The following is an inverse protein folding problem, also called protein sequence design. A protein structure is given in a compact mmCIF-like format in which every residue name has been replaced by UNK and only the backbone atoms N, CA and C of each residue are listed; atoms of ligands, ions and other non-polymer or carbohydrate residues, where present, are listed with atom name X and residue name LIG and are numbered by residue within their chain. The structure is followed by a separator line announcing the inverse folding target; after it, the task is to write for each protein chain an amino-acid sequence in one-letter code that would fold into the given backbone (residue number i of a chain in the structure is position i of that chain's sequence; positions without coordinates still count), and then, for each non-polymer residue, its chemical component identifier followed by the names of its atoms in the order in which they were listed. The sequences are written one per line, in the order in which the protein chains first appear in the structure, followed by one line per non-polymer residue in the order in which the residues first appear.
data_IF_224637178978
#
_entry.id   IF_224637178978
#
_cell.length_a   1.000
_cell.length_b   1.000
_cell.length_c   1.000
_cell.angle_alpha   90.00
_cell.angle_beta   90.00
_cell.angle_gamma   90.00
#
_symmetry.space_group_name_H-M   'P 1'
#
loop_
_entity.id
_entity.type
_entity.pdbx_description
1 polymer ?
#
# COMPACT_ATOMS: atom_id res chain seq x y z
N UNK A 1 56.43 45.28 -23.92
CA UNK A 1 56.22 45.25 -22.44
C UNK A 1 54.76 45.00 -22.20
N UNK A 2 54.53 43.27 -21.31
CA UNK A 2 53.02 43.81 -20.65
C UNK A 2 53.08 44.65 -19.93
N UNK A 3 52.01 45.80 -20.21
CA UNK A 3 51.57 46.67 -18.99
C UNK A 3 51.39 46.38 -17.60
N UNK A 4 52.17 46.83 -16.56
CA UNK A 4 51.91 46.98 -15.42
C UNK A 4 50.60 47.34 -14.85
N UNK A 5 49.83 46.76 -14.03
CA UNK A 5 48.75 47.44 -13.37
C UNK A 5 48.94 49.15 -13.06
N UNK A 6 49.79 49.68 -12.49
CA UNK A 6 49.68 51.05 -12.65
C UNK A 6 49.93 51.94 -13.90
N UNK A 7 50.25 50.72 -14.95
CA UNK A 7 50.39 51.67 -16.33
C UNK A 7 48.70 51.64 -16.59
N UNK A 8 47.66 50.22 -16.44
CA UNK A 8 46.27 49.90 -16.99
C UNK A 8 46.03 51.24 -16.19
N UNK A 9 46.09 51.16 -14.75
CA UNK A 9 45.14 52.28 -14.20
C UNK A 9 45.50 53.47 -14.28
N UNK A 10 46.53 53.93 -15.09
CA UNK A 10 46.65 55.23 -15.79
C UNK A 10 46.33 55.51 -16.77
N UNK A 11 46.04 54.48 -17.98
CA UNK A 11 45.33 54.24 -19.11
C UNK A 11 44.19 54.67 -19.17
N UNK A 12 43.62 54.04 -17.59
CA UNK A 12 41.61 53.76 -17.48
C UNK A 12 41.14 55.42 -17.22
N UNK A 13 42.17 56.39 -16.36
CA UNK A 13 41.97 57.48 -15.62
C UNK A 13 42.22 58.18 -17.26
N UNK A 14 42.96 58.26 -18.21
CA UNK A 14 43.17 58.77 -19.65
C UNK A 14 42.12 58.49 -20.23
N UNK A 15 41.70 57.01 -20.29
CA UNK A 15 40.33 56.73 -21.29
C UNK A 15 39.24 57.00 -20.72
N UNK A 16 38.28 57.29 -19.27
CA UNK A 16 37.30 58.15 -18.61
C UNK A 16 37.61 59.47 -19.09
N UNK A 17 39.14 60.04 -19.32
CA UNK A 17 38.71 61.09 -19.49
C UNK A 17 38.47 62.09 -21.05
N UNK A 18 39.02 60.99 -21.90
CA UNK A 18 38.65 60.84 -23.54
C UNK A 18 36.98 60.24 -23.64
N UNK A 19 36.77 59.70 -22.40
CA UNK A 19 35.00 59.10 -23.22
C UNK A 19 34.14 60.53 -22.90
N UNK A 20 34.79 61.18 -21.96
CA UNK A 20 33.82 62.33 -21.28
C UNK A 20 33.03 61.61 -19.94
N UNK A 21 33.62 60.22 -19.56
CA UNK A 21 32.90 59.48 -18.19
C UNK A 21 32.97 59.96 -16.82
N UNK A 22 32.19 60.20 -16.53
CA UNK A 22 32.29 60.75 -14.52
C UNK A 22 33.65 59.41 -14.04
N UNK A 23 34.17 60.08 -13.37
CA UNK A 23 35.44 58.97 -12.71
C UNK A 23 34.26 58.31 -11.16
N UNK A 24 33.70 57.21 -11.84
CA UNK A 24 32.32 57.21 -10.44
C UNK A 24 33.88 55.32 -10.13
N UNK A 25 33.45 54.58 -9.25
CA UNK A 25 33.98 53.48 -9.28
C UNK A 25 33.30 52.35 -10.32
N UNK A 26 32.07 52.54 -10.62
CA UNK A 26 31.52 51.86 -11.88
C UNK A 26 32.36 52.17 -13.66
N UNK A 27 32.28 53.20 -13.47
CA UNK A 27 32.47 53.40 -14.90
C UNK A 27 34.36 53.26 -14.66
N UNK A 28 35.06 53.36 -14.09
CA UNK A 28 36.51 53.38 -13.68
C UNK A 28 36.46 51.53 -14.18
N UNK A 29 35.92 50.81 -13.35
CA UNK A 29 35.64 49.51 -12.99
C UNK A 29 35.31 49.07 -14.56
N UNK A 30 34.52 49.09 -15.26
CA UNK A 30 33.93 48.63 -16.30
C UNK A 30 35.32 48.92 -17.41
N UNK A 31 35.97 50.19 -17.47
CA UNK A 31 37.05 50.70 -18.31
C UNK A 31 38.53 50.16 -18.14
N UNK A 32 38.61 50.07 -16.78
CA UNK A 32 39.91 48.77 -16.01
C UNK A 32 39.54 47.80 -16.68
N UNK A 33 38.83 46.74 -16.48
CA UNK A 33 38.52 45.92 -16.86
C UNK A 33 38.84 45.70 -18.34
N UNK A 34 37.71 46.19 -19.09
CA UNK A 34 38.50 46.29 -20.95
C UNK A 34 39.62 46.59 -21.00
N UNK A 35 40.64 47.62 -20.41
CA UNK A 35 41.94 47.53 -20.69
C UNK A 35 42.35 46.08 -20.20
N UNK A 36 42.22 45.90 -19.69
CA UNK A 36 43.16 44.77 -18.32
C UNK A 36 42.97 43.71 -19.22
N UNK A 37 41.86 43.26 -19.82
CA UNK A 37 41.09 41.88 -20.99
C UNK A 37 42.15 42.25 -21.88
N UNK A 38 42.16 43.77 -22.68
CA UNK A 38 42.85 43.81 -23.81
C UNK A 38 44.76 43.27 -23.89
N UNK A 39 45.06 43.61 -22.75
CA UNK A 39 46.48 43.44 -22.10
C UNK A 39 46.33 41.74 -21.84
N UNK A 40 45.97 40.98 -21.72
CA UNK A 40 45.70 39.40 -21.18
C UNK A 40 45.81 39.29 -19.60
N UNK A 41 45.36 41.12 -18.80
CA UNK A 41 45.56 40.35 -17.15
C UNK A 41 44.25 40.55 -16.97
N UNK A 42 44.05 39.42 -15.80
CA UNK A 42 42.63 39.49 -15.15
C UNK A 42 42.42 40.05 -14.01
N UNK A 43 41.45 40.96 -13.93
CA UNK A 43 41.56 41.77 -12.31
C UNK A 43 41.00 41.05 -11.50
N UNK A 44 41.86 41.08 -10.55
CA UNK A 44 42.01 40.41 -9.21
C UNK A 44 40.25 39.69 -8.73
N UNK A 45 39.47 40.99 -9.20
CA UNK A 45 38.17 40.58 -8.58
C UNK A 45 37.50 39.79 -9.85
N UNK A 46 37.83 39.30 -10.62
CA UNK A 46 37.48 38.56 -12.01
C UNK A 46 37.49 37.26 -11.71
N UNK A 47 39.20 37.37 -11.24
CA UNK A 47 39.38 35.61 -10.82
C UNK A 47 39.17 35.32 -9.44
N UNK A 48 38.70 36.06 -8.87
CA UNK A 48 38.04 35.52 -7.53
C UNK A 48 36.62 35.34 -7.26
N UNK A 49 36.09 36.22 -8.80
CA UNK A 49 34.33 35.89 -8.91
C UNK A 49 34.49 34.49 -9.80
N UNK A 50 35.60 33.99 -10.50
CA UNK A 50 35.53 32.69 -11.62
C UNK A 50 36.19 31.96 -10.48
N UNK A 51 37.28 32.23 -9.26
CA UNK A 51 37.08 30.72 -8.52
C UNK A 51 36.20 30.48 -7.35
N UNK A 52 35.26 31.53 -7.25
CA UNK A 52 34.14 31.40 -6.18
C UNK A 52 33.60 30.28 -7.21
N UNK A 53 32.77 30.94 -8.24
CA UNK A 53 32.20 30.08 -9.03
C UNK A 53 32.54 28.48 -9.11
N UNK A 54 33.92 28.63 -9.61
CA UNK A 54 34.30 26.91 -9.75
C UNK A 54 34.00 26.14 -8.71
N UNK A 55 33.76 26.53 -7.25
CA UNK A 55 33.91 26.04 -5.97
C UNK A 55 32.21 25.56 -5.88
N UNK A 56 31.63 26.34 -6.52
CA UNK A 56 29.81 25.39 -6.12
C UNK A 56 29.40 24.29 -6.54
N UNK A 57 29.06 23.95 -6.17
CA UNK A 57 28.62 22.15 -6.56
C UNK A 57 27.83 22.53 -8.18
N UNK A 58 28.11 21.63 -8.87
CA UNK A 58 27.84 21.58 -10.54
C UNK A 58 26.28 21.73 -10.68
N UNK A 59 25.56 21.66 -9.60
CA UNK A 59 24.32 21.77 -10.01
C UNK A 59 23.36 23.23 -9.92
N UNK A 60 24.71 24.00 -8.73
CA UNK A 60 24.27 25.94 -8.65
C UNK A 60 25.34 25.97 -9.83
N UNK A 61 26.10 25.40 -10.29
CA UNK A 61 26.85 26.03 -11.54
C UNK A 61 25.92 26.25 -12.59
N UNK A 62 25.69 24.91 -13.08
CA UNK A 62 24.19 25.30 -14.08
C UNK A 62 23.08 25.76 -13.93
N UNK A 63 22.54 26.44 -12.67
CA UNK A 63 21.75 27.45 -12.48
C UNK A 63 22.46 29.01 -12.37
N UNK A 64 23.47 29.22 -12.74
CA UNK A 64 24.60 30.70 -12.74
C UNK A 64 24.56 30.82 -13.88
N UNK A 65 24.52 29.39 -14.77
CA UNK A 65 24.57 29.73 -16.51
C UNK A 65 23.52 30.51 -17.09
N UNK A 66 22.52 30.58 -16.36
CA UNK A 66 21.26 30.97 -16.43
C UNK A 66 21.26 32.58 -16.49
N UNK A 67 21.96 33.10 -15.61
CA UNK A 67 22.42 34.00 -14.69
C UNK A 67 23.52 34.58 -15.14
N UNK A 68 23.55 36.49 -15.32
CA UNK A 68 24.61 37.13 -15.69
C UNK A 68 24.82 37.81 -14.45
N UNK A 69 26.42 37.30 -13.85
CA UNK A 69 26.66 37.23 -12.36
C UNK A 69 27.89 38.25 -12.78
N UNK A 70 28.44 39.42 -12.77
CA UNK A 70 29.14 40.46 -13.04
C UNK A 70 30.67 40.89 -11.39
N UNK A 71 29.76 40.54 -10.10
CA UNK A 71 30.17 41.54 -9.37
C UNK A 71 29.97 40.42 -8.17
N UNK A 72 30.85 40.10 -7.07
CA UNK A 72 31.13 39.71 -5.89
C UNK A 72 29.18 39.57 -5.10
N UNK A 73 28.83 41.09 -5.23
CA UNK A 73 27.78 41.35 -4.95
C UNK A 73 26.66 41.01 -5.27
N UNK A 74 26.90 40.42 -6.37
CA UNK A 74 25.34 39.53 -7.11
C UNK A 74 25.59 38.23 -6.99
N UNK A 75 26.83 37.39 -6.79
CA UNK A 75 27.26 36.02 -6.47
C UNK A 75 26.47 35.70 -4.82
N UNK A 76 26.77 37.08 -3.90
CA UNK A 76 26.29 36.71 -3.03
C UNK A 76 25.07 36.97 -2.83
N UNK A 77 24.34 37.72 -3.41
CA UNK A 77 22.80 37.67 -3.62
C UNK A 77 22.51 36.62 -4.50
N UNK A 78 22.81 36.22 -5.10
CA UNK A 78 22.89 34.52 -5.85
C UNK A 78 22.72 33.37 -4.84
N UNK A 79 23.49 33.13 -3.34
CA UNK A 79 23.84 32.40 -2.98
C UNK A 79 22.86 32.57 -2.14
N UNK A 80 22.56 33.67 -1.28
CA UNK A 80 21.47 34.11 -0.66
C UNK A 80 20.28 33.26 -0.61
N UNK A 81 20.35 34.11 -2.54
CA UNK A 81 18.54 33.16 -2.70
C UNK A 81 18.40 31.71 -3.41
N UNK A 82 19.67 31.17 -3.06
CA UNK A 82 19.74 29.47 -3.64
C UNK A 82 19.46 28.95 -1.62
N UNK A 83 20.53 29.82 -1.06
CA UNK A 83 20.37 29.82 0.62
C UNK A 83 18.51 29.86 1.23
N UNK A 84 17.92 30.70 1.00
CA UNK A 84 16.57 31.10 1.39
C UNK A 84 15.45 30.02 0.82
N UNK A 85 15.90 29.48 -0.42
CA UNK A 85 15.17 28.37 -1.28
C UNK A 85 15.24 27.17 -0.72
N UNK A 86 16.10 26.75 -0.58
CA UNK A 86 16.82 25.90 0.42
C UNK A 86 16.44 25.90 2.19
N UNK A 87 15.21 27.04 2.40
CA UNK A 87 15.14 27.25 3.76
C UNK A 87 14.29 26.15 3.95
N UNK A 88 14.72 25.67 5.30
CA UNK A 88 14.36 24.08 5.82
C UNK A 88 13.10 23.83 5.71
N UNK A 89 12.16 24.83 5.85
CA UNK A 89 10.57 24.84 5.91
C UNK A 89 10.06 23.40 4.96
N UNK A 90 10.16 23.42 4.25
CA UNK A 90 9.72 22.69 2.73
C UNK A 90 10.50 20.98 3.20
N UNK A 91 11.80 21.23 3.31
CA UNK A 91 12.26 20.19 4.12
C UNK A 91 11.71 19.69 5.05
N UNK A 92 11.59 20.61 6.18
CA UNK A 92 11.20 19.81 7.09
C UNK A 92 9.95 19.18 6.82
N UNK A 93 8.71 19.58 6.49
CA UNK A 93 7.41 19.40 5.78
C UNK A 93 7.32 18.42 5.37
N UNK A 94 8.01 18.44 4.11
CA UNK A 94 8.57 17.22 3.61
C UNK A 94 9.44 15.39 4.44
N UNK A 95 9.98 15.88 5.51
CA UNK A 95 10.07 14.95 6.32
C UNK A 95 8.77 14.73 7.03
N UNK A 96 8.46 15.64 7.72
CA UNK A 96 7.03 15.15 8.69
C UNK A 96 6.08 14.27 7.79
N UNK A 97 6.03 14.94 6.52
CA UNK A 97 5.44 14.09 5.72
C UNK A 97 6.00 12.74 5.33
N UNK A 98 6.82 12.34 5.22
CA UNK A 98 7.66 10.70 5.31
C UNK A 98 7.36 9.92 6.34
N UNK A 99 8.06 10.75 7.63
CA UNK A 99 7.28 10.30 9.28
C UNK A 99 6.03 10.11 9.11
N UNK A 100 4.90 10.67 9.03
CA UNK A 100 3.45 10.20 9.11
C UNK A 100 3.48 9.14 8.06
N UNK A 101 4.14 8.84 6.67
CA UNK A 101 3.32 7.60 6.18
C UNK A 101 4.19 6.64 6.90
N UNK A 102 5.26 6.74 7.11
CA UNK A 102 6.56 5.60 7.59
C UNK A 102 5.59 4.66 9.11
N UNK A 103 4.95 6.22 10.05
CA UNK A 103 4.00 6.01 10.95
C UNK A 103 2.91 5.33 11.17
N UNK A 104 2.11 5.65 9.41
CA UNK A 104 0.61 4.95 9.21
C UNK A 104 1.05 3.41 8.63
N UNK A 105 1.87 3.14 7.75
CA UNK A 105 2.68 1.36 7.43
C UNK A 105 3.12 0.99 8.94
N UNK A 106 3.12 1.02 10.09
CA UNK A 106 2.86 0.88 11.34
C UNK A 106 1.95 -0.06 11.63
N UNK A 107 0.79 0.40 11.25
CA UNK A 107 -0.99 -0.43 11.59
C UNK A 107 -0.59 -0.91 10.37
N UNK A 108 -0.09 -1.34 9.07
CA UNK A 108 -0.01 -2.68 8.35
C UNK A 108 -0.32 -3.93 8.98
N UNK A 109 -1.46 -4.70 8.41
CA UNK A 109 -1.28 -6.20 8.75
C UNK A 109 -0.30 -6.98 8.44
N UNK A 110 -0.03 -6.88 7.22
CA UNK A 110 1.56 -7.34 7.12
C UNK A 110 2.91 -7.11 8.21
N UNK A 111 3.02 -8.16 8.40
CA UNK A 111 3.97 -8.24 9.50
C UNK A 111 5.49 -7.36 9.00
N UNK A 112 6.01 -7.68 7.74
CA UNK A 112 7.25 -7.74 7.02
C UNK A 112 6.86 -5.78 6.63
N UNK A 113 5.64 -5.02 5.92
CA UNK A 113 5.46 -3.93 5.76
C UNK A 113 5.98 -3.47 7.33
N UNK A 114 5.11 -3.37 8.30
CA UNK A 114 4.80 -2.96 9.46
C UNK A 114 6.47 -3.17 10.31
N UNK A 115 7.23 -3.96 10.01
CA UNK A 115 8.31 -4.27 10.84
C UNK A 115 9.90 -3.25 9.77
N UNK A 116 9.88 -3.21 8.59
CA UNK A 116 10.36 -2.65 7.71
C UNK A 116 9.89 -0.49 7.90
N UNK A 117 8.76 -0.68 8.14
CA UNK A 117 7.89 0.90 8.81
C UNK A 117 8.17 1.43 10.05
N UNK A 118 8.74 0.47 10.95
CA UNK A 118 8.80 0.71 12.47
C UNK A 118 10.42 0.95 12.24
N UNK A 119 11.33 0.06 11.90
CA UNK A 119 12.64 0.21 11.27
C UNK A 119 13.03 2.14 11.10
N UNK A 120 12.68 1.90 9.68
CA UNK A 120 12.52 3.66 8.88
C UNK A 120 12.10 4.85 9.92
N UNK A 121 10.71 4.24 10.56
CA UNK A 121 10.44 5.65 11.60
C UNK A 121 11.44 5.72 12.37
N UNK A 122 12.37 5.02 13.12
CA UNK A 122 13.16 4.98 14.10
C UNK A 122 14.53 5.66 13.77
N UNK A 123 15.02 5.36 12.29
CA UNK A 123 16.06 5.72 12.04
C UNK A 123 15.97 6.97 10.61
N UNK A 124 15.02 7.21 9.99
CA UNK A 124 14.48 8.56 9.35
C UNK A 124 15.12 9.81 10.05
N UNK A 125 15.64 10.91 10.19
CA UNK A 125 16.55 11.93 10.59
C UNK A 125 16.40 13.19 9.91
N UNK A 126 16.44 14.46 9.86
CA UNK A 126 16.37 15.58 9.13
C UNK A 126 18.13 15.84 8.41
N UNK A 127 19.02 15.10 9.53
CA UNK A 127 20.01 15.17 9.20
C UNK A 127 20.65 13.70 8.53
N UNK A 128 20.12 12.84 8.34
CA UNK A 128 20.01 11.73 7.57
C UNK A 128 21.31 11.63 6.66
N UNK A 129 22.83 11.18 6.80
CA UNK A 129 23.94 11.06 5.78
C UNK A 129 23.06 10.09 4.37
N UNK A 130 23.65 10.75 3.07
CA UNK A 130 23.56 9.71 1.84
C UNK A 130 23.78 8.17 2.06
N UNK A 131 24.50 7.42 2.82
CA UNK A 131 24.80 6.38 3.10
C UNK A 131 23.36 5.30 3.33
N UNK A 132 23.54 6.01 4.49
CA UNK A 132 22.09 5.85 5.28
C UNK A 132 20.65 5.80 4.58
N UNK A 133 20.50 7.28 3.98
CA UNK A 133 19.26 6.79 2.92
C UNK A 133 19.20 6.04 2.47
N UNK A 134 20.41 5.23 1.38
CA UNK A 134 20.78 4.28 0.82
C UNK A 134 20.40 2.88 0.54
N UNK A 135 20.85 2.60 2.14
CA UNK A 135 20.43 1.46 2.79
C UNK A 135 19.17 1.38 3.03
N UNK A 136 18.73 2.39 3.96
CA UNK A 136 16.76 2.33 3.89
C UNK A 136 16.77 2.06 2.35
N UNK A 137 16.80 3.08 1.50
CA UNK A 137 16.33 2.58 -0.06
C UNK A 137 16.33 1.14 -0.64
N UNK A 138 17.84 0.64 0.06
CA UNK A 138 17.68 -0.65 -0.66
C UNK A 138 16.66 -1.99 -0.07
N UNK A 139 16.70 -1.50 1.83
CA UNK A 139 16.01 -2.52 2.17
C UNK A 139 14.16 -2.62 1.73
N UNK A 140 13.70 -1.03 1.29
CA UNK A 140 12.24 -1.37 0.41
C UNK A 140 12.29 -1.16 -0.80
N UNK A 141 13.60 -1.41 -1.26
CA UNK A 141 13.47 -2.52 -3.15
C UNK A 141 13.34 -3.66 -2.64
N UNK A 142 13.78 -4.00 -1.83
CA UNK A 142 14.24 -5.75 -1.69
C UNK A 142 12.72 -6.36 -0.72
N UNK A 143 12.24 -5.30 -0.02
CA UNK A 143 10.83 -5.66 -0.03
C UNK A 143 9.88 -5.65 -1.19
N UNK A 144 9.76 -4.24 -1.89
CA UNK A 144 8.93 -4.59 -3.23
C UNK A 144 9.22 -5.64 -4.00
N UNK A 145 10.44 -6.12 -4.26
CA UNK A 145 11.24 -7.14 -5.19
C UNK A 145 10.39 -8.40 -4.33
N UNK A 146 10.34 -8.64 -3.35
CA UNK A 146 10.19 -10.24 -2.65
C UNK A 146 8.82 -10.05 -2.17
N UNK A 147 7.73 -9.06 -2.69
CA UNK A 147 6.54 -9.07 -2.38
C UNK A 147 5.90 -10.12 -3.53
N UNK A 148 5.94 -11.14 -3.88
CA UNK A 148 5.60 -11.89 -4.32
C UNK A 148 3.71 -12.52 -3.73
N UNK A 149 2.89 -11.80 -4.53
CA UNK A 149 1.79 -12.58 -3.95
C UNK A 149 1.16 -13.36 -5.36
N UNK A 150 1.32 -13.88 -6.04
CA UNK A 150 0.89 -14.06 -7.77
C UNK A 150 0.32 -15.59 -6.70
N UNK A 151 0.96 -16.25 -5.90
CA UNK A 151 0.52 -17.67 -5.96
C UNK A 151 -0.73 -17.95 -4.89
N UNK A 152 -0.92 -16.67 -3.70
CA UNK A 152 -1.94 -16.32 -2.87
C UNK A 152 -3.06 -15.77 -4.03
N UNK A 153 -2.62 -14.31 -4.83
CA UNK A 153 -3.76 -14.04 -5.87
C UNK A 153 -4.18 -15.39 -6.22
N UNK A 154 -3.70 -16.39 -7.21
CA UNK A 154 -4.49 -17.14 -8.16
C UNK A 154 -5.44 -18.10 -7.08
N UNK A 155 -4.88 -17.91 -6.13
CA UNK A 155 -5.75 -19.34 -4.70
C UNK A 155 -7.03 -18.74 -4.87
N UNK A 156 -6.95 -17.36 -4.31
CA UNK A 156 -7.90 -16.69 -3.81
C UNK A 156 -9.09 -16.19 -4.60
N UNK A 157 -8.84 -16.05 -6.12
CA UNK A 157 -9.62 -16.34 -7.38
C UNK A 157 -10.57 -17.54 -7.10
N UNK A 158 -9.81 -18.60 -6.59
CA UNK A 158 -10.86 -19.91 -6.68
C UNK A 158 -11.90 -19.63 -6.01
N UNK A 159 -12.33 -18.69 -4.91
CA UNK A 159 -13.35 -18.47 -3.61
C UNK A 159 -13.65 -17.12 -3.78
N UNK A 160 -13.63 -16.10 -5.35
CA UNK A 160 -14.20 -15.78 -5.58
C UNK A 160 -13.81 -14.28 -4.88
N UNK A 161 -12.53 -14.16 -4.90
CA UNK A 161 -11.50 -12.90 -3.86
C UNK A 161 -10.87 -12.66 -5.47
N UNK A 162 -11.36 -11.29 -5.64
CA UNK A 162 -10.46 -9.81 -6.93
C UNK A 162 -9.54 -9.67 -6.65
N UNK A 163 -8.39 -9.50 -7.67
CA UNK A 163 -7.01 -9.09 -7.00
C UNK A 163 -7.58 -7.13 -6.69
N UNK A 164 -9.11 -6.78 -7.05
CA UNK A 164 -9.10 -4.97 -5.84
C UNK A 164 -9.62 -5.12 -4.54
N UNK A 165 -9.95 -6.71 -4.09
CA UNK A 165 -10.72 -6.48 -3.01
C UNK A 165 -10.35 -6.06 -2.41
N UNK A 166 -10.23 -5.07 -1.24
CA UNK A 166 -9.75 -4.76 0.00
C UNK A 166 -9.51 -6.16 1.12
N UNK A 167 -8.77 -5.75 1.95
CA UNK A 167 -8.40 -6.89 3.21
C UNK A 167 -9.48 -7.09 3.54
N UNK A 168 -10.42 -6.25 4.21
CA UNK A 168 -11.71 -6.16 5.16
C UNK A 168 -12.77 -7.13 4.12
N UNK A 169 -12.92 -6.77 2.76
CA UNK A 169 -13.64 -7.69 1.64
C UNK A 169 -13.40 -8.89 1.68
N UNK A 170 -11.71 -9.22 1.16
CA UNK A 170 -11.52 -10.67 1.50
C UNK A 170 -11.68 -11.47 2.61
N UNK A 171 -11.55 -11.12 4.29
CA UNK A 171 -11.87 -11.67 5.44
C UNK A 171 -12.89 -12.26 5.19
N UNK A 172 -14.07 -10.84 4.58
CA UNK A 172 -15.49 -11.26 4.95
C UNK A 172 -16.05 -12.51 3.84
N UNK A 173 -15.15 -12.34 2.56
CA UNK A 173 -15.48 -13.40 1.59
C UNK A 173 -15.08 -14.96 2.34
N UNK A 174 -13.87 -15.07 2.82
CA UNK A 174 -13.26 -16.16 2.99
C UNK A 174 -14.14 -16.42 4.70
N UNK A 175 -14.58 -15.64 5.27
CA UNK A 175 -15.17 -16.16 6.76
C UNK A 175 -16.93 -16.69 5.81
N UNK A 176 -17.44 -16.04 5.23
CA UNK A 176 -18.59 -16.49 4.50
C UNK A 176 -18.71 -18.14 3.93
N UNK A 177 -17.23 -18.15 3.16
CA UNK A 177 -16.77 -19.58 2.60
C UNK A 177 -16.26 -20.40 3.83
N UNK A 178 -16.07 -20.35 4.66
CA UNK A 178 -16.07 -21.44 5.83
C UNK A 178 -17.20 -21.24 6.41
N UNK A 179 -17.77 -20.19 7.42
CA UNK A 179 -19.75 -20.36 7.25
C UNK A 179 -20.13 -21.52 6.35
N UNK A 180 -20.30 -21.68 4.92
CA UNK A 180 -20.84 -22.49 3.76
C UNK A 180 -20.63 -23.72 4.14
N UNK A 181 -18.97 -24.39 5.03
CA UNK A 181 -19.05 -25.84 4.92
C UNK A 181 -18.57 -25.87 6.77
N UNK A 182 -19.98 -25.26 7.64
CA UNK A 182 -19.68 -25.05 8.93
C UNK A 182 -20.49 -26.51 9.32
N UNK A 183 -20.51 -27.17 10.21
CA UNK A 183 -21.02 -28.45 10.79
C UNK A 183 -22.87 -27.95 10.62
N UNK A 184 -23.23 -27.08 11.50
CA UNK A 184 -24.00 -25.68 11.21
C UNK A 184 -25.18 -26.22 10.50
N UNK A 185 -24.20 -26.14 9.14
CA UNK A 185 -24.88 -25.86 7.58
C UNK A 185 -25.71 -26.94 7.25
N UNK A 186 -24.50 -28.48 7.54
CA UNK A 186 -24.50 -29.21 6.94
C UNK A 186 -25.72 -30.12 7.85
N UNK A 187 -25.70 -29.78 9.31
CA UNK A 187 -26.36 -30.43 10.20
C UNK A 187 -27.89 -29.93 10.28
N UNK A 188 -28.18 -28.83 9.43
CA UNK A 188 -29.77 -28.14 8.82
C UNK A 188 -30.28 -29.11 7.97
N UNK A 189 -29.26 -29.55 6.95
CA UNK A 189 -29.22 -29.92 5.72
C UNK A 189 -30.25 -31.65 5.62
N UNK A 190 -29.38 -32.23 6.58
CA UNK A 190 -29.34 -33.39 7.35
C UNK A 190 -31.20 -33.73 7.73
N UNK A 191 -31.19 -32.75 8.84
CA UNK A 191 -32.27 -32.12 9.86
C UNK A 191 -33.57 -32.37 9.06
N UNK A 192 -33.42 -31.73 7.59
CA UNK A 192 -34.96 -31.33 6.77
C UNK A 192 -34.85 -32.68 6.35
N UNK A 193 -34.02 -33.76 5.55
CA UNK A 193 -34.07 -35.12 4.83
C UNK A 193 -34.57 -35.86 6.17
N UNK A 194 -34.27 -35.70 7.24
CA UNK A 194 -34.60 -36.77 8.38
C UNK A 194 -36.26 -36.49 8.74
N UNK A 195 -36.85 -35.87 8.73
CA UNK A 195 -38.29 -35.14 8.75
C UNK A 195 -38.89 -36.55 8.47
N UNK A 196 -39.86 -37.89 8.81
CA UNK A 196 -40.75 -38.49 8.11
C UNK A 196 -41.74 -37.42 7.98
N UNK A 197 -42.47 -38.37 6.52
CA UNK A 197 -43.44 -37.93 5.82
C UNK A 197 -44.89 -37.66 5.70
N UNK A 198 -44.82 -38.65 6.75
CA UNK A 198 -46.53 -39.31 6.81
C UNK A 198 -46.65 -39.65 8.20
N UNK A 199 -45.74 -38.94 8.88
CA UNK A 199 -46.20 -39.37 11.04
C UNK A 199 -44.92 -39.09 11.60
N UNK A 200 -45.15 -38.33 13.01
CA UNK A 200 -44.37 -37.85 13.87
C UNK A 200 -44.23 -38.87 14.38
N UNK A 201 -42.17 -39.00 14.57
CA UNK A 201 -41.74 -40.31 15.36
C UNK A 201 -40.81 -39.32 16.44
N UNK A 202 -40.94 -39.73 17.85
CA UNK A 202 -40.08 -39.07 18.67
C UNK A 202 -39.05 -39.55 18.82
N UNK A 203 -38.26 -40.57 18.36
CA UNK A 203 -36.65 -40.77 18.24
C UNK A 203 -36.33 -39.92 17.20
N UNK A 204 -36.55 -39.74 16.20
CA UNK A 204 -36.37 -38.96 14.98
C UNK A 204 -36.18 -37.20 15.54
N UNK A 205 -37.24 -37.15 15.74
CA UNK A 205 -37.34 -36.09 16.65
C UNK A 205 -36.03 -35.39 17.81
N UNK A 206 -36.18 -36.50 18.91
CA UNK A 206 -34.89 -36.61 19.43
C UNK A 206 -33.42 -36.10 18.65
N UNK A 207 -33.29 -37.36 17.65
CA UNK A 207 -32.09 -37.21 16.98
C UNK A 207 -31.82 -35.98 16.12
N UNK A 208 -32.74 -35.61 16.00
CA UNK A 208 -32.79 -34.02 15.09
C UNK A 208 -32.17 -32.92 15.72
N UNK A 209 -33.18 -33.27 17.24
CA UNK A 209 -32.75 -31.94 18.38
C UNK A 209 -31.14 -31.65 18.56
N UNK A 210 -30.69 -33.30 18.58
CA UNK A 210 -29.25 -33.27 19.42
C UNK A 210 -28.52 -32.97 17.90
N UNK A 211 -28.82 -32.95 16.90
CA UNK A 211 -27.84 -32.60 15.70
C UNK A 211 -27.94 -31.53 15.45
N UNK A 212 -29.05 -30.41 15.60
CA UNK A 212 -28.87 -29.09 15.56
C UNK A 212 -28.60 -28.30 17.01
N UNK A 213 -28.72 -29.08 18.18
CA UNK A 213 -27.84 -28.89 19.03
C UNK A 213 -26.64 -28.60 19.43
N UNK A 214 -25.78 -29.87 18.46
CA UNK A 214 -24.45 -30.26 18.64
C UNK A 214 -24.08 -30.55 17.10
N UNK A 215 -24.03 -29.48 15.88
CA UNK A 215 -23.51 -29.63 15.10
C UNK A 215 -22.38 -30.75 14.66
N UNK A 216 -21.47 -30.62 15.22
CA UNK A 216 -20.19 -30.60 15.55
C UNK A 216 -19.89 -32.69 15.62
N UNK A 217 -20.84 -33.18 15.69
CA UNK A 217 -21.07 -34.62 15.74
C UNK A 217 -20.97 -35.47 14.53
N UNK A 218 -21.32 -34.58 13.37
CA UNK A 218 -21.01 -34.54 11.94
C UNK A 218 -19.52 -35.58 11.75
N UNK A 219 -19.18 -35.17 12.46
CA UNK A 219 -17.28 -34.90 11.97
C UNK A 219 -17.01 -36.24 13.03
N UNK A 220 -17.20 -37.31 13.71
CA UNK A 220 -17.55 -38.22 14.61
C UNK A 220 -16.86 -39.39 13.88
N UNK A 221 -16.27 -40.30 13.40
CA UNK A 221 -16.22 -41.43 13.02
C UNK A 221 -17.54 -42.28 12.89
N UNK A 222 -17.78 -42.47 14.23
CA UNK A 222 -19.36 -43.44 14.36
C UNK A 222 -21.04 -42.72 13.57
N UNK A 223 -20.44 -41.43 13.59
CA UNK A 223 -22.19 -40.60 12.80
C UNK A 223 -22.65 -41.16 11.73
N UNK A 224 -21.78 -41.88 10.34
CA UNK A 224 -22.17 -42.22 9.33
C UNK A 224 -23.17 -43.44 10.15
N UNK A 225 -22.74 -44.79 10.17
CA UNK A 225 -23.15 -45.56 10.92
C UNK A 225 -25.07 -45.10 11.70
N UNK A 226 -24.62 -44.20 12.82
CA UNK A 226 -25.58 -43.58 13.48
C UNK A 226 -27.15 -42.94 12.58
N UNK A 227 -26.41 -42.31 11.50
CA UNK A 227 -27.19 -41.09 10.29
C UNK A 227 -27.82 -42.55 9.63
N UNK A 228 -27.02 -43.68 8.98
CA UNK A 228 -27.97 -44.47 8.27
C UNK A 228 -29.05 -45.49 9.39
N UNK A 229 -28.79 -45.91 10.64
CA UNK A 229 -29.49 -46.18 10.95
C UNK A 229 -30.72 -45.06 11.46
N UNK A 230 -30.91 -44.30 11.34
CA UNK A 230 -31.98 -42.89 11.81
C UNK A 230 -32.89 -42.69 10.38
N UNK A 231 -31.98 -42.86 8.88
CA UNK A 231 -32.64 -42.94 8.12
C UNK A 231 -33.23 -44.27 7.42
N UNK A 232 -32.79 -45.44 7.72
CA UNK A 232 -33.61 -46.36 7.75
C UNK A 232 -34.60 -46.71 8.52
N UNK A 233 -34.53 -46.37 10.21
CA UNK A 233 -35.84 -45.83 10.59
C UNK A 233 -36.84 -45.04 10.09
N UNK A 234 -36.38 -44.21 10.05
CA UNK A 234 -37.70 -43.42 9.11
C UNK A 234 -38.33 -43.42 8.02
N UNK A 235 -37.78 -44.38 7.39
CA UNK A 235 -38.00 -44.64 5.97
C UNK A 235 -38.89 -46.01 6.28
N UNK A 236 -38.90 -47.04 7.76
CA UNK A 236 -39.45 -47.90 8.19
C UNK A 236 -40.81 -47.50 8.74
N UNK A 237 -40.70 -46.09 9.26
CA UNK A 237 -42.11 -45.54 9.75
C UNK A 237 -42.92 -45.23 8.42
N UNK A 238 -42.41 -44.18 8.15
CA UNK A 238 -43.30 -44.26 6.80
C UNK A 238 -43.89 -45.48 6.10
N UNK A 239 -42.98 -46.22 5.66
CA UNK A 239 -43.58 -47.79 5.20
C UNK A 239 -45.29 -48.30 6.72
N UNK A 240 -44.52 -48.11 7.51
CA UNK A 240 -45.80 -49.13 8.33
C UNK A 240 -46.51 -48.19 8.36
N UNK A 241 -46.69 -46.50 8.22
CA UNK A 241 -48.32 -45.96 8.03
C UNK A 241 -48.65 -46.05 7.02
N UNK A 242 -48.63 -46.15 5.85
CA UNK A 242 -49.09 -46.12 4.59
C UNK A 242 -49.40 -48.11 4.42
N UNK A 243 -48.52 -48.69 5.26
CA UNK A 243 -49.65 -50.54 5.01
C UNK A 243 -50.65 -50.56 6.17
N UNK A 244 -51.16 -49.72 7.56
CA UNK A 244 -51.60 -50.17 7.65
C UNK A 244 -52.69 -48.83 7.90
N UNK A 245 -52.72 -47.67 6.84
CA UNK A 245 -53.86 -47.08 6.27
C UNK A 245 -54.21 -48.03 5.29
N UNK A 246 -53.73 -48.61 4.61
CA UNK A 246 -53.74 -49.50 2.70
C UNK A 246 -54.51 -50.64 3.43
N UNK A 247 -54.53 -51.36 4.68
CA UNK A 247 -54.87 -52.78 5.72
C UNK A 247 -56.09 -51.73 6.23
N UNK A 248 -56.50 -50.87 6.41
CA UNK A 248 -57.34 -50.35 7.18
C UNK A 248 -58.57 -49.77 5.93
N UNK A 249 -57.81 -49.73 4.93
CA UNK A 249 -59.46 -49.09 3.59
C UNK A 249 -59.53 -50.25 3.04
N UNK A 250 -58.90 -51.51 2.84
CA UNK A 250 -59.09 -52.83 2.50
C UNK A 250 -59.90 -53.58 3.05
N UNK A 251 -60.07 -53.67 4.83
CA UNK A 251 -60.64 -54.31 6.04
C UNK A 251 -62.15 -53.79 5.50
N UNK A 252 -62.22 -52.36 5.30
CA UNK A 252 -63.51 -51.33 5.67
C UNK A 252 -64.20 -51.89 4.01
N UNK A 253 -63.52 -51.95 2.46
CA UNK A 253 -64.00 -52.25 1.76
C UNK A 253 -64.70 -53.75 1.55
N UNK A 254 -63.97 -54.67 2.19
CA UNK A 254 -64.27 -56.31 2.49
C UNK A 254 -65.51 -55.84 2.97
N UNK A 255 -66.04 -54.71 4.39
CA UNK A 255 -66.60 -55.37 5.13
C UNK A 255 -68.22 -54.69 4.18
N UNK A 256 -68.29 -53.34 3.37
CA UNK A 256 -68.75 -53.14 2.45
C UNK A 256 -69.35 -54.14 1.11
N UNK A 257 -68.67 -54.69 1.07
CA UNK A 257 -68.37 -55.78 0.10
C UNK A 257 -69.86 -56.81 0.61
N UNK A 258 -69.36 -57.45 1.89
CA UNK A 258 -70.38 -58.49 2.46
C UNK A 258 -71.22 -57.90 2.82
N UNK A 259 -71.55 -56.31 2.85
CA UNK A 259 -72.98 -56.03 3.29
C UNK A 259 -73.59 -56.11 2.52
N UNK A 260 -73.45 -55.30 1.05
CA UNK A 260 -73.65 -54.99 -0.26
C UNK A 260 -74.07 -56.78 -0.91
N UNK A 261 -73.44 -57.81 -0.10
CA UNK A 261 -74.05 -59.08 -0.89
C UNK A 261 -75.05 -59.81 0.02
N UNK A 262 -75.42 -59.20 1.29
CA UNK A 262 -76.57 -59.65 1.95
C UNK A 262 -77.99 -58.80 1.62
N UNK A 263 -77.90 -57.59 0.56
CA UNK A 263 -78.58 -57.14 0.29
C UNK A 263 -79.35 -57.44 -1.20
#
# INVERSE_FOLDING_TARGET
MIPNTNEIAKQTLIALKERKLKPTPENYTEIFEELSLKYGITSSNKAKLDKYKTLLLPIYQQELNSKTIRSLEELISFLISVLNRQSGKQFSEFFDFLYTISKTLQISKDKKIRDLAKVTSIRISKTMDSESIYLLTKKWKELERNYDENDLEEQARKYGISKYDDYDSVIKKLLVKLEERSYEHFSELLCLGLNPSLVEDLKIQGFIQNLTQKPFVIGEENFKNELMEFINHRIMVDNMYVQKNLNFFNDNLKKIYELLVLL
#
